data_IF_635383389945
#
_entry.id   IF_635383389945
#
_cell.length_a   1.000
_cell.length_b   1.000
_cell.length_c   1.000
_cell.angle_alpha   90.00
_cell.angle_beta   90.00
_cell.angle_gamma   90.00
#
_symmetry.space_group_name_H-M   'P 1'
#
loop_
_entity.id
_entity.type
_entity.pdbx_description
1 polymer ?
#
# COMPACT_ATOMS: atom_id res chain seq x y z
N UNK A 1 -11.86 -5.79 36.03
CA UNK A 1 -12.48 -4.17 35.56
C UNK A 1 -12.77 -5.44 34.00
N UNK A 2 -13.81 -6.29 33.73
CA UNK A 2 -14.66 -6.33 32.37
C UNK A 2 -14.60 -5.99 31.93
N UNK A 3 -13.78 -5.40 30.76
CA UNK A 3 -13.87 -4.40 29.69
C UNK A 3 -14.83 -4.91 28.65
N UNK A 4 -16.41 -3.96 28.85
CA UNK A 4 -17.26 -4.28 28.24
C UNK A 4 -17.02 -5.04 26.77
N UNK A 5 -17.50 -5.91 26.77
CA UNK A 5 -17.24 -6.62 25.00
C UNK A 5 -18.26 -6.20 23.77
N UNK A 6 -17.74 -4.91 23.60
CA UNK A 6 -18.98 -4.47 22.30
C UNK A 6 -18.51 -5.00 20.83
N UNK A 7 -19.83 -5.40 20.00
CA UNK A 7 -19.59 -5.99 18.90
C UNK A 7 -19.03 -4.85 18.23
N UNK A 8 -18.22 -5.15 17.18
CA UNK A 8 -17.42 -4.37 16.31
C UNK A 8 -18.28 -4.01 14.97
N UNK A 9 -18.95 -3.01 14.99
CA UNK A 9 -19.65 -2.71 13.46
C UNK A 9 -19.40 -2.96 12.13
N UNK A 10 -19.60 -3.86 11.07
CA UNK A 10 -18.71 -3.64 9.45
C UNK A 10 -18.76 -2.21 9.22
N UNK A 11 -18.17 -1.93 8.12
CA UNK A 11 -18.47 -0.02 7.82
C UNK A 11 -17.70 -0.54 6.64
N UNK A 12 -18.66 0.33 5.38
CA UNK A 12 -17.43 -0.55 3.72
C UNK A 12 -16.95 0.43 3.63
N UNK A 13 -15.87 1.33 4.19
CA UNK A 13 -14.81 2.31 4.04
C UNK A 13 -14.16 1.86 4.51
N UNK A 14 -13.74 1.17 5.77
CA UNK A 14 -12.53 1.04 6.36
C UNK A 14 -11.78 -0.28 6.12
N UNK A 15 -10.50 -0.76 6.46
CA UNK A 15 -10.42 -1.82 5.84
C UNK A 15 -10.08 -2.61 6.71
N UNK A 16 -9.70 -4.27 6.76
CA UNK A 16 -10.44 -5.33 7.57
C UNK A 16 -11.30 -5.17 8.92
N UNK A 17 -12.50 -4.45 8.60
CA UNK A 17 -13.49 -4.42 9.09
C UNK A 17 -14.60 -5.60 9.58
N UNK A 18 -14.88 -6.20 8.43
CA UNK A 18 -15.55 -7.40 7.89
C UNK A 18 -14.87 -8.42 9.39
N UNK A 19 -13.67 -8.73 9.09
CA UNK A 19 -12.74 -9.38 9.60
C UNK A 19 -13.24 -9.51 11.24
N UNK A 20 -12.45 -7.87 11.86
CA UNK A 20 -12.75 -7.85 13.02
C UNK A 20 -14.48 -7.46 13.60
N UNK A 21 -15.64 -7.77 12.79
CA UNK A 21 -16.46 -7.61 12.92
C UNK A 21 -16.78 -9.25 13.39
N UNK A 22 -16.68 -9.90 12.13
CA UNK A 22 -16.88 -11.60 12.50
C UNK A 22 -16.10 -11.89 13.90
N UNK A 23 -14.58 -11.64 13.78
CA UNK A 23 -13.89 -11.94 15.26
C UNK A 23 -14.73 -11.41 16.43
N UNK A 24 -15.28 -10.46 16.80
CA UNK A 24 -15.94 -9.85 17.91
C UNK A 24 -17.24 -10.60 17.85
N UNK A 25 -18.18 -11.18 16.80
CA UNK A 25 -19.32 -11.91 17.30
C UNK A 25 -18.73 -13.26 17.60
N UNK A 26 -17.86 -14.30 17.08
CA UNK A 26 -16.93 -15.25 17.31
C UNK A 26 -17.05 -15.23 18.61
N UNK A 27 -16.24 -13.85 19.38
CA UNK A 27 -15.76 -13.87 20.39
C UNK A 27 -17.18 -13.73 21.17
N UNK A 28 -18.12 -12.87 21.16
CA UNK A 28 -19.18 -13.34 22.09
C UNK A 28 -20.21 -14.12 21.59
N UNK A 29 -19.84 -15.53 21.35
CA UNK A 29 -20.76 -16.48 21.02
C UNK A 29 -21.75 -16.84 22.05
N UNK A 30 -21.11 -17.12 23.39
CA UNK A 30 -21.94 -17.36 24.53
C UNK A 30 -22.87 -16.23 25.03
N UNK A 31 -22.78 -14.76 24.96
CA UNK A 31 -23.08 -14.03 24.69
C UNK A 31 -24.69 -13.71 23.88
N UNK A 32 -24.29 -13.88 22.97
CA UNK A 32 -25.03 -14.09 21.65
C UNK A 32 -26.64 -15.35 22.31
N UNK A 33 -25.64 -16.38 22.21
CA UNK A 33 -26.75 -17.32 22.72
C UNK A 33 -27.66 -17.34 23.86
N UNK A 34 -27.16 -16.61 24.78
CA UNK A 34 -27.70 -16.33 25.97
C UNK A 34 -28.70 -15.21 25.32
N UNK A 35 -28.45 -14.18 24.85
CA UNK A 35 -29.14 -13.52 24.29
C UNK A 35 -30.51 -13.94 23.45
N UNK A 36 -29.74 -14.24 22.39
CA UNK A 36 -31.55 -15.24 21.59
C UNK A 36 -32.04 -15.94 21.97
N UNK A 37 -31.72 -16.40 22.91
CA UNK A 37 -32.69 -17.58 24.06
C UNK A 37 -33.30 -16.97 25.06
N UNK A 38 -33.26 -15.59 25.20
CA UNK A 38 -33.74 -15.05 26.05
C UNK A 38 -35.61 -15.26 25.57
N UNK A 39 -36.62 -15.02 26.99
CA UNK A 39 -37.95 -15.62 26.61
C UNK A 39 -38.74 -14.59 25.81
N UNK A 40 -37.89 -13.18 26.40
CA UNK A 40 -38.69 -11.86 25.18
C UNK A 40 -38.19 -11.06 24.09
N UNK A 41 -36.98 -12.35 23.77
CA UNK A 41 -36.50 -11.74 22.55
C UNK A 41 -37.20 -11.95 21.21
N UNK A 42 -37.75 -12.69 21.14
CA UNK A 42 -39.03 -13.10 19.98
C UNK A 42 -40.01 -12.51 19.67
N UNK A 43 -40.43 -11.70 21.55
CA UNK A 43 -41.97 -11.23 21.23
C UNK A 43 -42.01 -9.52 21.61
N UNK A 44 -40.85 -9.02 21.40
CA UNK A 44 -40.73 -7.52 21.68
C UNK A 44 -40.84 -6.95 20.36
N UNK A 45 -41.30 -5.72 19.80
CA UNK A 45 -40.85 -5.09 18.99
C UNK A 45 -42.07 -4.80 18.13
N UNK A 46 -42.08 -4.06 16.64
CA UNK A 46 -42.83 -4.06 15.92
C UNK A 46 -42.98 -5.52 14.65
N UNK A 47 -43.62 -5.47 13.87
CA UNK A 47 -43.72 -7.17 12.95
C UNK A 47 -42.20 -6.89 12.32
N UNK A 48 -41.59 -5.93 12.05
CA UNK A 48 -40.61 -6.05 11.30
C UNK A 48 -39.44 -6.30 12.26
N UNK A 49 -39.25 -5.74 13.04
CA UNK A 49 -38.62 -5.82 14.27
C UNK A 49 -38.09 -7.67 14.07
N UNK A 50 -39.04 -8.03 15.05
CA UNK A 50 -39.89 -9.60 15.08
C UNK A 50 -39.28 -10.10 13.74
N UNK A 51 -39.62 -10.46 12.64
CA UNK A 51 -38.64 -11.08 11.51
C UNK A 51 -36.94 -10.75 11.60
N UNK A 52 -36.86 -9.17 11.79
CA UNK A 52 -35.32 -9.57 12.08
C UNK A 52 -34.62 -9.94 13.24
N UNK A 53 -35.43 -10.00 14.61
CA UNK A 53 -34.93 -10.87 15.53
C UNK A 53 -34.67 -12.53 15.24
N UNK A 54 -36.20 -12.60 14.85
CA UNK A 54 -36.06 -14.45 14.31
C UNK A 54 -35.38 -14.64 13.44
N UNK A 55 -34.30 -13.92 12.26
CA UNK A 55 -33.34 -14.43 11.51
C UNK A 55 -31.98 -14.05 12.41
N UNK A 56 -31.86 -13.58 13.00
CA UNK A 56 -30.85 -13.30 13.94
C UNK A 56 -30.58 -14.48 14.60
N UNK A 57 -32.23 -14.93 15.41
CA UNK A 57 -32.01 -16.36 16.24
C UNK A 57 -31.62 -17.70 15.23
N UNK A 58 -31.87 -17.64 14.38
CA UNK A 58 -32.00 -18.78 13.29
C UNK A 58 -30.91 -18.79 13.04
N UNK A 59 -30.01 -17.80 12.84
CA UNK A 59 -28.39 -17.86 12.50
C UNK A 59 -27.23 -18.25 13.67
N UNK A 60 -27.95 -17.44 14.69
CA UNK A 60 -26.96 -17.79 15.91
C UNK A 60 -27.11 -19.29 16.41
N UNK A 61 -28.15 -19.60 15.93
CA UNK A 61 -28.59 -20.71 17.08
C UNK A 61 -27.85 -22.16 15.95
N UNK A 62 -27.64 -21.33 14.51
CA UNK A 62 -27.38 -22.83 13.62
C UNK A 62 -26.59 -23.64 13.87
N UNK A 63 -26.02 -24.64 13.57
CA UNK A 63 -25.16 -26.08 14.41
C UNK A 63 -24.02 -25.31 13.77
N UNK A 64 -24.11 -24.66 12.30
CA UNK A 64 -22.89 -24.74 11.97
C UNK A 64 -22.50 -23.04 11.92
N UNK A 65 -23.13 -22.16 12.58
CA UNK A 65 -22.59 -20.77 12.62
C UNK A 65 -20.91 -20.29 13.01
N UNK A 66 -20.90 -20.94 14.07
CA UNK A 66 -19.34 -20.96 14.46
C UNK A 66 -18.80 -21.66 13.53
N UNK A 67 -18.77 -22.66 13.08
CA UNK A 67 -17.85 -23.07 12.14
C UNK A 67 -17.69 -22.45 10.86
N UNK A 68 -18.95 -21.66 10.42
CA UNK A 68 -18.68 -21.02 9.12
C UNK A 68 -18.21 -19.51 9.46
N UNK A 69 -18.39 -19.18 10.64
CA UNK A 69 -17.84 -17.90 10.45
C UNK A 69 -16.27 -17.90 11.06
N UNK A 70 -15.97 -19.45 11.64
CA UNK A 70 -14.45 -19.62 11.63
C UNK A 70 -13.71 -19.95 10.48
N UNK A 71 -14.49 -20.34 9.58
CA UNK A 71 -13.87 -19.78 8.25
C UNK A 71 -13.91 -19.04 7.43
N UNK A 72 -14.65 -18.54 7.62
CA UNK A 72 -14.78 -16.41 6.65
C UNK A 72 -13.71 -15.56 7.53
N UNK A 73 -13.38 -15.99 8.68
CA UNK A 73 -12.35 -15.24 9.95
C UNK A 73 -11.20 -15.61 8.73
N UNK A 74 -10.90 -17.38 8.66
CA UNK A 74 -9.83 -17.26 7.88
C UNK A 74 -9.43 -17.05 6.58
N UNK A 75 -10.18 -16.93 5.81
CA UNK A 75 -10.60 -16.72 4.41
C UNK A 75 -9.92 -15.01 4.74
N UNK A 76 -11.00 -14.51 5.39
CA UNK A 76 -10.66 -12.66 5.54
C UNK A 76 -9.37 -12.63 6.33
N UNK A 77 -8.34 -13.62 6.91
CA UNK A 77 -7.29 -12.96 7.72
C UNK A 77 -5.98 -12.68 6.66
N UNK A 78 -6.48 -13.66 5.41
CA UNK A 78 -5.40 -13.94 4.36
C UNK A 78 -4.96 -12.44 3.54
N UNK A 79 -6.39 -11.28 3.20
CA UNK A 79 -6.00 -10.07 2.84
C UNK A 79 -5.98 -9.58 4.07
N UNK A 80 -6.27 -9.28 4.95
CA UNK A 80 -5.86 -8.55 6.07
C UNK A 80 -4.39 -8.36 6.78
N UNK A 81 -3.97 -9.43 6.29
CA UNK A 81 -2.09 -9.64 6.34
C UNK A 81 -1.27 -8.19 5.61
N UNK A 82 -1.99 -8.64 4.23
CA UNK A 82 -1.51 -7.80 2.82
C UNK A 82 -2.21 -6.27 2.75
N UNK A 83 -2.92 -5.87 3.41
CA UNK A 83 -3.65 -4.59 3.67
C UNK A 83 -2.84 -3.62 4.97
N UNK A 84 -2.74 -4.30 5.90
CA UNK A 84 -1.84 -4.08 7.20
C UNK A 84 -0.29 -3.72 6.89
N UNK A 85 -0.03 -4.99 5.66
CA UNK A 85 1.59 -4.17 5.12
C UNK A 85 0.94 -2.89 4.35
N UNK A 86 0.67 -3.05 3.10
CA UNK A 86 0.05 -1.33 2.76
C UNK A 86 -0.18 -0.70 3.54
N UNK A 87 -0.63 -0.46 5.03
CA UNK A 87 -1.28 0.67 5.43
C UNK A 87 -0.19 1.40 5.46
N UNK A 88 1.18 0.95 6.12
CA UNK A 88 2.50 1.33 6.16
C UNK A 88 2.97 1.59 4.98
N UNK A 89 3.42 3.21 4.90
CA UNK A 89 3.69 3.35 3.60
C UNK A 89 5.29 3.23 3.07
N UNK A 90 5.74 1.86 3.69
CA UNK A 90 7.07 1.51 3.40
C UNK A 90 7.22 0.31 2.09
N UNK A 91 6.22 0.20 1.53
CA UNK A 91 6.10 -1.08 0.71
C UNK A 91 6.42 -0.39 -0.69
N UNK A 92 7.21 -1.02 -2.08
CA UNK A 92 7.50 -0.50 -2.91
C UNK A 92 6.20 -1.07 -3.83
N UNK A 93 5.62 -1.02 -5.03
CA UNK A 93 4.84 -0.82 -5.73
C UNK A 93 5.26 -2.52 -6.71
N UNK A 94 6.59 -2.80 -6.64
CA UNK A 94 7.03 -4.27 -6.61
C UNK A 94 6.35 -5.17 -5.67
N UNK A 95 6.08 -4.65 -4.78
CA UNK A 95 5.23 -5.77 -3.36
C UNK A 95 3.79 -6.36 -3.74
N UNK A 96 3.46 -5.60 -4.89
CA UNK A 96 2.00 -5.13 -5.11
C UNK A 96 1.52 -6.73 -6.27
N UNK A 97 2.49 -6.61 -7.17
CA UNK A 97 2.48 -7.77 -8.26
C UNK A 97 3.09 -9.17 -7.28
N UNK A 98 3.85 -9.12 -6.39
CA UNK A 98 4.33 -9.99 -5.85
C UNK A 98 3.50 -11.04 -4.44
N UNK A 99 2.44 -9.93 -4.44
CA UNK A 99 1.12 -10.10 -4.04
C UNK A 99 0.23 -11.46 -4.35
N UNK A 100 -0.15 -10.69 -5.92
CA UNK A 100 -0.91 -11.68 -6.38
C UNK A 100 -0.52 -12.81 -7.13
N UNK A 101 1.11 -12.83 -6.76
CA UNK A 101 1.50 -13.93 -7.35
C UNK A 101 1.31 -15.30 -6.20
N UNK A 102 1.24 -14.49 -4.64
CA UNK A 102 1.35 -15.55 -3.65
C UNK A 102 0.09 -15.62 -2.98
N UNK A 103 -1.02 -14.86 -3.60
CA UNK A 103 -2.51 -15.03 -2.81
C UNK A 103 -2.89 -16.51 -3.32
N UNK A 104 -3.20 -16.75 -4.98
CA UNK A 104 -3.47 -18.12 -5.50
C UNK A 104 -3.18 -18.90 -4.37
N UNK A 105 -1.82 -18.76 -4.30
CA UNK A 105 -0.62 -19.74 -3.70
C UNK A 105 -1.57 -20.62 -2.18
N UNK A 106 -0.90 -19.48 -1.31
CA UNK A 106 -2.07 -19.14 -0.15
C UNK A 106 -3.31 -20.12 0.30
N UNK A 107 -4.45 -19.38 -1.11
CA UNK A 107 -5.90 -19.62 -0.97
C UNK A 107 -5.96 -21.63 -1.05
N UNK A 108 -4.90 -21.90 -2.50
CA UNK A 108 -4.65 -23.26 -3.08
C UNK A 108 -4.63 -24.07 -1.69
N UNK A 109 -3.60 -23.49 -0.56
CA UNK A 109 -3.36 -24.70 0.15
C UNK A 109 -4.58 -24.34 1.36
N UNK A 110 -5.31 -23.58 1.89
CA UNK A 110 -6.03 -23.30 2.64
C UNK A 110 -7.00 -24.83 2.46
N UNK A 111 -7.35 -25.68 1.90
CA UNK A 111 -8.07 -26.95 1.71
C UNK A 111 -9.29 -26.71 1.87
N UNK A 112 -10.14 -25.89 0.68
CA UNK A 112 -11.61 -26.22 0.63
C UNK A 112 -11.97 -26.06 -0.03
N UNK A 113 -13.51 -26.35 -0.70
CA UNK A 113 -13.97 -27.17 -1.96
C UNK A 113 -13.67 -26.44 -3.00
N UNK A 114 -13.78 -27.09 -4.39
CA UNK A 114 -13.04 -26.86 -5.31
C UNK A 114 -14.12 -25.27 -5.86
N UNK A 115 -15.28 -25.63 -5.89
CA UNK A 115 -16.12 -23.86 -6.24
C UNK A 115 -16.31 -22.61 -5.34
N UNK A 116 -15.41 -23.25 -4.25
CA UNK A 116 -15.41 -22.09 -3.33
C UNK A 116 -13.70 -21.09 -3.98
N UNK A 117 -12.75 -22.21 -3.74
CA UNK A 117 -11.60 -21.91 -4.78
C UNK A 117 -11.26 -21.23 -5.79
N UNK A 118 -12.34 -21.78 -6.81
CA UNK A 118 -12.68 -21.04 -7.90
C UNK A 118 -13.40 -19.80 -8.15
N UNK A 119 -13.95 -19.79 -7.01
CA UNK A 119 -15.13 -18.05 -7.04
C UNK A 119 -13.78 -17.27 -6.22
N UNK A 120 -12.97 -18.05 -5.50
CA UNK A 120 -11.35 -16.51 -5.00
C UNK A 120 -11.02 -16.34 -5.91
N UNK A 121 -10.45 -17.60 -7.03
CA UNK A 121 -9.71 -17.47 -7.89
C UNK A 121 -9.79 -16.18 -9.16
N UNK A 122 -11.40 -16.21 -9.01
CA UNK A 122 -11.89 -15.34 -10.16
C UNK A 122 -11.65 -13.66 -9.09
N UNK A 123 -12.39 -13.73 -8.35
CA UNK A 123 -12.30 -12.43 -7.39
C UNK A 123 -10.66 -11.84 -7.92
N UNK A 124 -9.76 -12.72 -7.66
CA UNK A 124 -8.24 -12.43 -7.21
C UNK A 124 -8.17 -11.38 -8.67
N UNK A 125 -8.00 -12.51 -9.86
CA UNK A 125 -8.22 -12.46 -11.64
C UNK A 125 -8.69 -10.94 -11.73
N UNK A 126 -10.14 -10.99 -11.31
CA UNK A 126 -10.92 -9.22 -11.09
C UNK A 126 -9.78 -8.42 -10.99
N UNK A 127 -9.69 -8.91 -9.74
CA UNK A 127 -8.83 -7.91 -9.06
C UNK A 127 -7.79 -7.32 -9.78
N UNK A 128 -6.71 -8.39 -10.29
CA UNK A 128 -6.10 -7.97 -10.22
C UNK A 128 -5.39 -7.45 -11.91
N UNK A 129 -6.93 -7.44 -12.98
CA UNK A 129 -7.36 -7.19 -13.82
C UNK A 129 -7.52 -5.97 -13.97
N UNK A 130 -8.26 -5.32 -12.79
CA UNK A 130 -8.62 -3.99 -12.14
C UNK A 130 -7.69 -3.03 -11.89
N UNK A 131 -6.33 -3.76 -11.42
CA UNK A 131 -5.59 -2.64 -10.77
C UNK A 131 -4.21 -2.34 -11.14
N UNK A 132 -3.58 -3.63 -12.14
CA UNK A 132 -2.82 -3.77 -12.68
C UNK A 132 -2.29 -2.65 -13.67
N UNK A 133 -1.28 -2.58 -13.62
CA UNK A 133 -0.54 -1.07 -14.95
C UNK A 133 0.89 -1.44 -14.95
N UNK A 134 1.39 -1.09 -16.02
CA UNK A 134 2.49 -1.32 -16.36
C UNK A 134 3.48 -1.34 -15.20
N UNK A 135 3.68 -0.22 -14.13
CA UNK A 135 4.57 0.03 -13.04
C UNK A 135 4.50 -0.70 -12.14
N UNK A 136 3.81 -2.10 -12.09
CA UNK A 136 3.69 -3.02 -11.23
C UNK A 136 4.69 -4.37 -11.45
N UNK A 137 4.41 -4.46 -12.92
CA UNK A 137 5.20 -5.07 -13.96
C UNK A 137 6.80 -4.64 -13.70
N UNK A 138 6.72 -3.53 -14.43
CA UNK A 138 8.14 -2.83 -14.17
C UNK A 138 8.96 -2.99 -12.76
N UNK A 139 8.30 -2.66 -11.72
CA UNK A 139 8.89 -2.51 -10.23
C UNK A 139 9.32 -3.92 -9.97
N UNK A 140 8.07 -4.84 -10.32
CA UNK A 140 8.76 -6.15 -9.94
C UNK A 140 9.83 -6.66 -10.55
N UNK A 141 10.01 -6.81 -12.06
CA UNK A 141 11.30 -7.00 -12.48
C UNK A 141 11.86 -6.32 -12.25
N UNK A 142 12.15 -5.23 -12.23
CA UNK A 142 13.70 -4.16 -11.23
C UNK A 142 13.97 -3.81 -10.09
N UNK A 143 12.84 -5.04 -9.37
CA UNK A 143 13.36 -5.46 -8.18
C UNK A 143 14.67 -6.21 -7.45
N UNK A 144 15.51 -6.02 -7.41
CA UNK A 144 16.47 -7.27 -7.14
C UNK A 144 16.15 -8.42 -6.43
N UNK A 145 14.95 -8.23 -5.86
CA UNK A 145 14.50 -9.38 -4.61
C UNK A 145 13.50 -10.52 -5.40
N UNK A 146 13.23 -10.13 -6.70
CA UNK A 146 12.40 -10.55 -7.31
C UNK A 146 12.64 -10.93 -8.66
N UNK A 147 13.30 -9.83 -9.49
CA UNK A 147 13.79 -9.71 -10.72
C UNK A 147 12.66 -10.29 -12.21
N UNK A 148 11.30 -9.99 -11.91
CA UNK A 148 10.01 -10.67 -12.72
C UNK A 148 9.88 -12.55 -12.38
N UNK A 149 10.30 -13.05 -11.61
CA UNK A 149 10.78 -14.36 -11.31
C UNK A 149 8.94 -15.26 -11.07
N UNK A 150 7.80 -15.57 -11.87
CA UNK A 150 7.23 -15.94 -11.84
C UNK A 150 5.66 -15.23 -12.53
N UNK A 151 6.13 -14.32 -12.99
CA UNK A 151 6.00 -13.59 -13.91
C UNK A 151 5.57 -14.25 -15.42
N UNK A 152 4.13 -14.68 -15.91
CA UNK A 152 3.65 -15.25 -16.98
C UNK A 152 4.86 -14.70 -18.08
N UNK A 153 4.57 -15.01 -19.16
CA UNK A 153 5.38 -14.93 -20.74
C UNK A 153 4.82 -13.90 -21.15
N UNK A 154 2.87 -13.44 -21.42
CA UNK A 154 2.94 -12.90 -21.97
C UNK A 154 2.41 -10.95 -20.71
N UNK A 155 2.58 -11.00 -19.87
CA UNK A 155 2.96 -10.61 -18.97
C UNK A 155 4.21 -9.60 -18.78
N UNK A 156 5.68 -10.51 -19.28
CA UNK A 156 7.11 -10.12 -19.07
C UNK A 156 7.12 -9.70 -20.50
N UNK A 157 6.30 -10.09 -21.51
CA UNK A 157 7.02 -9.56 -23.42
C UNK A 157 6.25 -7.98 -22.81
N UNK A 158 5.46 -7.47 -22.33
CA UNK A 158 4.64 -6.48 -22.24
C UNK A 158 5.75 -5.54 -21.72
N UNK A 159 5.86 -5.90 -20.82
CA UNK A 159 7.02 -5.19 -19.21
C UNK A 159 8.20 -4.96 -20.06
N UNK A 160 9.19 -6.14 -20.61
CA UNK A 160 10.05 -6.00 -21.09
C UNK A 160 10.00 -4.88 -22.54
N UNK A 161 8.56 -4.94 -23.51
CA UNK A 161 8.65 -4.03 -24.59
C UNK A 161 8.43 -2.68 -23.85
N UNK A 162 7.26 -2.38 -23.07
CA UNK A 162 7.47 -0.93 -22.25
C UNK A 162 8.44 -0.31 -21.69
N UNK A 163 9.43 -1.38 -20.79
CA UNK A 163 10.86 -0.89 -20.53
C UNK A 163 11.90 -0.47 -21.38
N UNK A 164 11.80 -1.16 -22.94
CA UNK A 164 12.83 -0.94 -23.68
C UNK A 164 12.59 0.20 -24.59
N UNK A 165 11.26 0.44 -25.10
CA UNK A 165 10.42 2.05 -25.52
C UNK A 165 10.42 3.02 -24.49
N UNK A 166 11.08 2.96 -23.30
CA UNK A 166 10.68 3.86 -22.34
C UNK A 166 11.64 5.44 -23.02
N UNK A 167 12.79 4.86 -22.82
CA UNK A 167 13.99 6.13 -23.31
C UNK A 167 13.99 6.49 -24.92
N UNK A 168 13.10 5.94 -25.69
CA UNK A 168 12.84 6.44 -26.92
C UNK A 168 13.34 5.25 -28.01
N UNK A 169 12.80 5.17 -29.09
CA UNK A 169 13.13 4.47 -30.45
C UNK A 169 14.49 4.19 -30.81
N UNK A 170 15.40 5.53 -30.59
CA UNK A 170 16.82 5.55 -30.75
C UNK A 170 17.72 4.86 -29.83
N UNK A 171 17.27 4.36 -28.20
CA UNK A 171 17.43 4.07 -27.39
C UNK A 171 17.41 2.44 -26.79
N UNK A 172 16.01 2.02 -27.36
CA UNK A 172 15.75 0.68 -27.53
C UNK A 172 16.58 -0.48 -27.05
N UNK A 173 17.18 -0.69 -28.20
CA UNK A 173 18.53 -1.81 -28.30
C UNK A 173 19.67 -1.81 -27.11
N UNK A 174 19.66 -0.28 -26.62
CA UNK A 174 20.60 -0.02 -25.57
C UNK A 174 20.22 -0.21 -24.54
N UNK A 175 18.81 0.27 -23.98
CA UNK A 175 17.97 -0.59 -23.20
C UNK A 175 17.78 -1.58 -22.96
N UNK A 176 17.26 -2.32 -23.89
CA UNK A 176 17.52 -3.85 -23.86
C UNK A 176 19.27 -4.64 -23.71
N UNK A 177 20.17 -4.26 -23.73
CA UNK A 177 21.34 -4.25 -23.26
C UNK A 177 21.61 -4.53 -21.93
N UNK A 178 20.88 -3.04 -21.51
CA UNK A 178 21.16 -3.24 -19.96
C UNK A 178 20.12 -4.05 -19.38
N UNK A 179 19.17 -3.83 -19.69
CA UNK A 179 18.00 -4.88 -19.25
C UNK A 179 18.17 -6.69 -18.92
N UNK A 180 18.83 -6.84 -20.22
CA UNK A 180 19.83 -8.63 -20.33
C UNK A 180 20.82 -8.38 -19.28
N UNK A 181 21.91 -7.65 -19.05
CA UNK A 181 22.88 -7.04 -18.40
C UNK A 181 22.25 -7.32 -17.09
N UNK A 182 21.87 -6.44 -16.33
CA UNK A 182 20.60 -6.45 -14.88
C UNK A 182 19.86 -7.79 -14.30
N UNK A 183 19.26 -7.78 -15.59
CA UNK A 183 18.70 -9.88 -15.26
C UNK A 183 19.70 -10.81 -15.20
N UNK A 184 20.99 -10.39 -16.01
CA UNK A 184 22.17 -11.49 -15.60
C UNK A 184 22.93 -11.30 -14.54
N UNK A 185 22.22 -10.64 -13.72
CA UNK A 185 23.04 -10.17 -12.38
C UNK A 185 22.73 -11.24 -11.55
N UNK A 186 21.26 -11.59 -11.64
CA UNK A 186 20.54 -12.46 -11.03
C UNK A 186 21.62 -13.72 -10.65
N UNK A 187 21.94 -13.37 -9.20
CA UNK A 187 22.61 -14.53 -8.12
C UNK A 187 21.75 -14.86 -7.34
N UNK A 188 21.15 -16.39 -7.26
CA UNK A 188 20.73 -16.65 -5.79
C UNK A 188 20.96 -16.04 -4.54
N UNK A 189 20.55 -15.12 -3.79
CA UNK A 189 21.60 -14.73 -2.15
C UNK A 189 21.96 -13.30 -2.62
N UNK A 190 22.05 -12.69 -3.65
CA UNK A 190 22.57 -11.31 -3.35
C UNK A 190 22.50 -10.32 -2.46
N UNK A 191 23.37 -9.72 -1.78
CA UNK A 191 23.48 -9.23 -0.27
C UNK A 191 22.52 -8.11 -0.55
N UNK A 192 22.22 -7.18 -1.33
CA UNK A 192 21.08 -6.00 -1.48
C UNK A 192 19.85 -6.42 -1.14
N UNK A 193 19.64 -7.71 -1.48
CA UNK A 193 18.38 -8.28 -1.77
C UNK A 193 18.17 -8.76 -0.45
N UNK A 194 18.82 -9.75 0.47
CA UNK A 194 18.97 -9.47 1.59
C UNK A 194 18.14 -8.55 2.36
N UNK A 195 19.70 -7.42 2.05
CA UNK A 195 19.16 -6.12 3.10
C UNK A 195 17.94 -5.20 2.62
N UNK A 196 17.17 -5.58 1.63
CA UNK A 196 16.13 -4.85 1.04
C UNK A 196 15.05 -5.60 2.11
N UNK A 197 15.38 -7.52 1.84
CA UNK A 197 14.29 -7.75 2.52
C UNK A 197 14.05 -7.69 4.20
N UNK A 198 15.05 -7.25 4.17
CA UNK A 198 15.16 -6.78 6.08
C UNK A 198 14.48 -5.35 6.57
N UNK A 199 14.35 -4.90 5.17
CA UNK A 199 13.89 -3.66 5.12
C UNK A 199 15.66 -2.34 5.61
N UNK A 200 16.22 -3.01 5.49
CA UNK A 200 17.75 -1.99 5.73
C UNK A 200 18.05 -1.15 4.78
N UNK A 201 17.96 -1.54 3.80
CA UNK A 201 18.06 -1.06 2.08
C UNK A 201 16.68 -0.86 1.38
N UNK A 202 16.44 0.39 0.87
CA UNK A 202 15.29 0.64 0.22
C UNK A 202 15.55 0.45 -1.71
N UNK A 203 14.31 -0.10 -1.71
CA UNK A 203 14.72 -0.50 -3.29
C UNK A 203 14.92 0.58 -4.33
N UNK A 204 14.76 1.86 -3.77
CA UNK A 204 15.07 3.23 -4.29
C UNK A 204 16.55 3.56 -4.13
N UNK A 205 17.16 3.30 -2.77
CA UNK A 205 18.45 3.46 -2.49
C UNK A 205 19.80 2.60 -3.11
N UNK A 206 18.92 1.40 -3.59
CA UNK A 206 19.95 0.59 -4.10
C UNK A 206 19.86 1.04 -5.24
N UNK A 207 18.82 1.33 -6.11
CA UNK A 207 19.20 2.14 -7.69
C UNK A 207 20.11 2.95 -7.70
N UNK A 208 19.71 4.09 -6.64
CA UNK A 208 20.89 5.39 -6.40
C UNK A 208 22.07 4.90 -6.78
N UNK A 209 22.44 3.89 -6.12
CA UNK A 209 23.96 3.19 -5.96
C UNK A 209 24.34 2.42 -7.09
N UNK A 210 23.65 2.31 -8.25
CA UNK A 210 23.66 1.59 -9.11
C UNK A 210 23.87 2.35 -10.73
N UNK A 211 24.86 2.49 -10.83
CA UNK A 211 25.56 3.94 -12.19
C UNK A 211 25.50 3.37 -12.97
N UNK A 212 25.90 1.91 -13.19
CA UNK A 212 25.99 1.03 -14.32
C UNK A 212 25.15 0.94 -15.62
N UNK A 213 23.75 0.94 -15.28
CA UNK A 213 22.67 1.12 -15.85
C UNK A 213 22.00 2.45 -15.98
N UNK A 214 22.41 3.25 -17.02
CA UNK A 214 22.23 4.41 -16.70
C UNK A 214 20.64 4.71 -17.27
N UNK A 215 20.16 4.21 -18.01
CA UNK A 215 19.01 3.75 -18.41
C UNK A 215 17.66 3.29 -17.55
N UNK A 216 17.80 2.34 -17.24
CA UNK A 216 17.50 1.79 -16.57
C UNK A 216 17.02 2.21 -14.83
N UNK A 217 18.49 2.64 -14.48
CA UNK A 217 18.45 3.34 -13.15
C UNK A 217 17.38 4.68 -13.49
N UNK A 218 17.01 5.76 -14.38
CA UNK A 218 15.96 6.47 -14.50
C UNK A 218 14.52 5.77 -14.57
N UNK A 219 14.24 4.79 -14.92
CA UNK A 219 12.62 4.04 -15.17
C UNK A 219 12.72 3.89 -13.87
N UNK A 220 13.63 2.81 -13.22
CA UNK A 220 13.43 2.76 -11.95
C UNK A 220 13.35 3.73 -10.73
N UNK A 221 13.85 4.96 -10.77
CA UNK A 221 13.99 5.58 -9.41
C UNK A 221 12.24 6.92 -10.09
N UNK A 222 12.04 6.61 -11.31
CA UNK A 222 10.61 6.68 -11.58
C UNK A 222 9.54 6.43 -11.07
N UNK A 223 10.06 4.70 -11.08
CA UNK A 223 8.48 3.84 -10.68
C UNK A 223 8.78 3.09 -8.86
N UNK A 224 10.04 3.44 -8.36
CA UNK A 224 9.98 3.55 -6.79
C UNK A 224 10.13 4.68 -6.41
N UNK A 225 9.59 5.97 -6.54
CA UNK A 225 9.37 7.35 -6.34
C UNK A 225 7.90 7.34 -6.20
N UNK A 226 7.24 6.34 -6.79
CA UNK A 226 5.60 6.10 -6.73
C UNK A 226 5.45 5.81 -5.14
N UNK A 227 4.49 6.54 -4.48
CA UNK A 227 3.61 6.01 -3.63
C UNK A 227 2.58 4.77 -3.85
N UNK A 228 2.76 3.31 -3.60
CA UNK A 228 1.15 2.90 -3.62
C UNK A 228 0.24 2.62 -2.48
N UNK A 229 0.21 3.62 -1.78
CA UNK A 229 -0.73 3.30 -0.72
C UNK A 229 -1.89 5.10 -0.97
N UNK A 230 -2.62 4.92 -1.01
CA UNK A 230 -3.46 6.04 -0.59
C UNK A 230 -3.14 6.57 1.37
N UNK A 231 -2.87 5.68 2.10
CA UNK A 231 -2.84 5.60 3.42
C UNK A 231 -1.59 6.74 3.61
N UNK A 232 -0.65 7.26 3.04
CA UNK A 232 -0.49 8.39 2.82
C UNK A 232 -1.15 9.87 2.63
N UNK A 233 -2.23 9.59 2.05
CA UNK A 233 -3.17 11.05 1.67
C UNK A 233 -4.05 11.22 2.57
N UNK A 234 -4.41 9.39 3.54
CA UNK A 234 -5.81 9.22 4.61
C UNK A 234 -4.69 9.76 5.76
N UNK A 235 -3.15 9.66 6.36
CA UNK A 235 -2.75 10.47 7.19
C UNK A 235 -3.00 11.93 7.21
N UNK A 236 -2.49 12.35 5.93
CA UNK A 236 -2.87 13.69 5.54
C UNK A 236 -4.20 14.13 5.88
N UNK A 237 -5.62 13.67 5.57
CA UNK A 237 -6.26 13.78 5.84
C UNK A 237 -7.38 13.47 7.23
N UNK A 238 -6.60 12.88 7.78
CA UNK A 238 -6.69 13.12 9.28
C UNK A 238 -6.03 13.98 10.21
N UNK A 239 -5.12 13.96 9.68
CA UNK A 239 -4.51 15.42 9.88
C UNK A 239 -5.14 16.87 9.63
N UNK A 240 -5.96 16.47 8.52
CA UNK A 240 -7.04 17.86 8.58
C UNK A 240 -8.09 17.97 9.56
N UNK A 241 -8.54 16.34 9.56
CA UNK A 241 -9.48 16.48 10.95
C UNK A 241 -8.87 16.56 12.17
N UNK A 242 -7.76 16.67 12.49
CA UNK A 242 -7.18 17.28 13.65
C UNK A 242 -7.11 18.71 13.60
N UNK A 243 -6.37 19.40 12.28
CA UNK A 243 -6.37 20.88 12.52
C UNK A 243 -7.69 21.73 11.81
N UNK A 244 -8.84 20.62 11.73
CA UNK A 244 -9.84 21.65 11.33
C UNK A 244 -11.07 20.62 11.96
N UNK A 245 -11.34 21.16 13.45
CA UNK A 245 -11.92 20.19 13.86
C UNK A 245 -13.41 20.89 14.38
N UNK A 246 -14.63 20.41 14.52
CA UNK A 246 -15.77 20.93 14.46
C UNK A 246 -15.56 21.99 16.37
N UNK A 247 -15.09 21.64 17.12
CA UNK A 247 -14.23 22.24 18.09
C UNK A 247 -13.46 23.65 18.14
N UNK A 248 -12.39 23.68 16.95
CA UNK A 248 -11.56 24.66 16.49
C UNK A 248 -11.86 25.59 15.09
N UNK A 249 -12.91 26.06 15.23
CA UNK A 249 -12.97 26.54 13.32
C UNK A 249 -12.97 28.48 13.35
N UNK A 250 -11.93 28.39 12.96
CA UNK A 250 -12.20 29.96 12.41
C UNK A 250 -11.07 30.16 11.18
N UNK A 251 -10.31 28.86 10.92
CA UNK A 251 -9.10 28.80 9.80
C UNK A 251 -9.42 28.89 8.22
N UNK A 252 -9.37 29.62 7.21
CA UNK A 252 -10.00 29.76 6.24
C UNK A 252 -9.22 28.39 5.92
N UNK A 253 -10.06 27.68 4.77
CA UNK A 253 -9.25 26.60 3.75
C UNK A 253 -7.72 26.60 3.46
N UNK A 254 -6.96 27.77 2.84
CA UNK A 254 -5.55 28.18 2.30
C UNK A 254 -4.33 28.16 3.92
N UNK A 255 -5.10 28.39 4.76
CA UNK A 255 -4.48 28.24 6.17
C UNK A 255 -4.57 27.11 6.33
N UNK A 256 -5.72 26.35 6.47
CA UNK A 256 -5.78 24.66 6.59
C UNK A 256 -4.83 23.88 5.74
N UNK A 257 -4.85 24.19 4.60
CA UNK A 257 -4.06 23.61 3.47
C UNK A 257 -2.23 23.88 3.79
N UNK A 258 -2.02 25.15 4.09
CA UNK A 258 -0.72 25.36 4.27
C UNK A 258 0.15 24.71 5.52
N UNK A 259 -0.88 24.31 6.65
CA UNK A 259 -0.63 23.70 7.86
C UNK A 259 -0.98 22.36 8.04
N UNK A 260 -1.60 21.72 6.73
CA UNK A 260 -1.57 20.49 6.68
C UNK A 260 -0.07 20.16 5.89
N UNK A 261 -0.26 20.72 5.01
CA UNK A 261 1.51 20.80 4.32
C UNK A 261 2.94 20.80 5.11
N UNK A 262 2.99 22.31 5.69
CA UNK A 262 3.54 22.08 7.44
C UNK A 262 3.75 20.95 7.54
N UNK A 263 2.51 20.65 8.64
CA UNK A 263 2.85 19.36 9.25
C UNK A 263 3.41 17.93 9.19
N UNK A 264 2.49 17.23 7.46
CA UNK A 264 2.76 16.65 6.76
C UNK A 264 4.79 16.69 6.31
N UNK A 265 4.80 17.54 5.82
CA UNK A 265 6.17 17.33 5.24
C UNK A 265 6.97 17.43 6.91
N UNK A 266 6.90 18.21 7.91
CA UNK A 266 7.32 18.18 9.15
C UNK A 266 7.64 16.59 9.62
N UNK A 267 6.69 16.08 9.30
CA UNK A 267 6.65 14.14 9.59
C UNK A 267 7.30 13.38 9.05
N UNK A 268 7.63 14.49 7.53
CA UNK A 268 8.55 13.18 6.46
C UNK A 268 10.37 13.65 6.35
N UNK A 269 10.46 15.13 7.05
CA UNK A 269 12.18 15.40 7.63
C UNK A 269 12.46 14.70 8.65
N UNK A 270 13.22 13.93 7.93
CA UNK A 270 14.18 13.07 9.09
C UNK A 270 15.49 14.16 9.36
N UNK A 271 16.16 13.84 10.86
CA UNK A 271 16.96 15.02 10.95
C UNK A 271 18.60 15.15 10.00
N UNK A 272 18.66 14.36 8.74
CA UNK A 272 19.65 13.81 7.76
C UNK A 272 18.84 14.94 6.73
N UNK A 273 17.93 14.78 6.24
CA UNK A 273 17.15 15.57 5.45
C UNK A 273 16.89 17.00 5.71
N UNK A 274 16.68 17.34 7.28
CA UNK A 274 17.17 19.71 7.23
C UNK A 274 18.64 19.44 7.18
N UNK A 275 19.53 18.01 7.61
CA UNK A 275 21.10 18.86 7.18
C UNK A 275 21.46 18.94 5.77
N UNK A 276 20.81 18.25 4.49
CA UNK A 276 20.92 17.98 3.37
C UNK A 276 20.68 19.27 2.95
N UNK A 277 19.15 19.66 3.10
CA UNK A 277 18.35 21.12 2.66
C UNK A 277 19.47 22.31 3.59
N UNK A 278 20.08 22.40 4.94
CA UNK A 278 20.58 23.10 5.05
C UNK A 278 22.26 23.51 4.67
N UNK A 279 22.74 22.43 4.33
CA UNK A 279 24.21 22.31 3.57
C UNK A 279 23.48 22.55 2.03
N UNK A 280 22.74 22.71 1.37
CA UNK A 280 22.33 23.22 -0.32
C UNK A 280 21.93 24.88 -0.18
N UNK A 281 21.33 25.06 0.91
CA UNK A 281 20.66 26.55 1.34
C UNK A 281 22.60 27.21 1.80
N UNK A 282 23.31 26.65 2.94
CA UNK A 282 24.78 27.41 2.73
C UNK A 282 25.91 27.46 1.57
N UNK A 283 25.19 26.61 -0.01
CA UNK A 283 25.82 26.77 -0.93
C UNK A 283 25.33 27.82 -2.02
N UNK A 284 23.86 27.81 -1.81
CA UNK A 284 23.52 29.03 -2.43
C UNK A 284 23.91 30.09 -1.39
N UNK A 285 24.39 30.67 -0.52
CA UNK A 285 24.22 31.33 0.19
C UNK A 285 25.94 32.06 -0.37
N UNK A 286 26.84 30.61 -0.43
CA UNK A 286 27.97 30.72 -0.81
C UNK A 286 28.26 31.42 -2.43
N UNK A 287 27.41 30.98 -2.97
CA UNK A 287 27.50 31.45 -4.46
C UNK A 287 26.47 32.94 -4.79
N UNK A 288 26.50 33.35 -3.56
CA UNK A 288 25.48 34.79 -3.79
C UNK A 288 27.02 35.96 -3.51
N UNK A 289 27.52 35.58 -2.93
CA UNK A 289 28.85 36.45 -1.99
C UNK A 289 29.90 36.51 -3.41
N UNK A 290 30.21 35.74 -4.06
CA UNK A 290 31.24 36.14 -5.17
C UNK A 290 31.07 37.25 -6.29
N UNK A 291 29.91 37.62 -6.64
CA UNK A 291 29.23 38.36 -8.03
C UNK A 291 29.67 39.82 -7.26
N UNK A 292 29.93 40.17 -6.17
CA UNK A 292 29.32 41.83 -5.56
C UNK A 292 31.07 42.39 -5.70
N UNK A 293 31.66 42.53 -5.96
CA UNK A 293 33.59 43.53 -6.56
C UNK A 293 33.86 43.94 -7.76
N UNK A 294 32.72 43.94 -8.78
CA UNK A 294 33.72 44.36 -9.81
C UNK A 294 32.88 45.74 -10.39
N UNK A 295 33.71 46.97 -9.78
CA UNK A 295 32.87 48.34 -9.89
C UNK A 295 32.71 48.61 -11.39
N UNK A 296 31.75 49.77 -11.76
CA UNK A 296 31.00 50.25 -12.81
C UNK A 296 32.55 50.67 -13.42
N UNK A 297 32.41 50.85 -14.63
CA UNK A 297 33.22 52.37 -14.99
C UNK A 297 32.73 52.40 -16.50
N UNK A 298 31.51 53.31 -16.60
CA UNK A 298 31.20 54.25 -17.51
C UNK A 298 31.12 53.58 -19.03
N UNK A 299 30.26 53.69 -20.04
CA UNK A 299 30.09 53.81 -21.68
C UNK A 299 29.32 54.67 -21.79
N UNK A 300 29.20 55.93 -22.06
CA UNK A 300 28.85 56.67 -23.55
C UNK A 300 28.31 56.29 -24.20
N UNK A 301 27.09 56.38 -24.76
CA UNK A 301 26.92 55.80 -26.37
C UNK A 301 27.56 56.82 -27.38
N UNK A 302 28.23 55.98 -28.35
CA UNK A 302 28.04 56.46 -30.10
C UNK A 302 28.13 55.63 -30.59
#
# INVERSE_FOLDING_TARGET
>A
MDGKVALVLPVNTRWGKIERCFASIKASEKILHAFVYSRDFLRSGSKEQKAKRRHAHDTVVARDFVKQLGKAIRLLSVLSVFQKAFEKNAKPPSDIYRMFLELPKIYRDMEMPIGELGKITRILEDRFNFIYGDAHGVAYLLDPRYLGRGMDEDTRQQVDDFITAWNGPENEDATAVELVKYLGLSREGLREAKLIADGKLKVLEYWRGLFQFPMLQEIALTVFAASCSIAGAERNFSAHKFVHSQARNRLQDASVEKLVFLFFNAKNFDAEDVAVYDFIEDMADASCDEETNNRDEDFEYY
#
